data_IF_131219122921
#
_entry.id   IF_131219122921
#
_cell.length_a   1.000
_cell.length_b   1.000
_cell.length_c   1.000
_cell.angle_alpha   90.00
_cell.angle_beta   90.00
_cell.angle_gamma   90.00
#
_symmetry.space_group_name_H-M   'P 1'
#
loop_
_entity.id
_entity.type
_entity.pdbx_description
1 polymer ?
#
# COMPACT_ATOMS: atom_id res chain seq x y z
N UNK A 1 -6.07 2.79 -10.56
CA UNK A 1 -6.49 3.07 -9.22
C UNK A 1 -4.88 3.19 -8.01
N UNK A 2 -5.34 3.73 -7.10
CA UNK A 2 -4.79 4.09 -5.54
C UNK A 2 -4.88 3.30 -5.01
N UNK A 3 -3.68 2.88 -4.09
CA UNK A 3 -3.83 1.72 -2.63
C UNK A 3 -3.93 2.53 -1.88
N UNK A 4 -5.38 2.71 -0.89
CA UNK A 4 -5.23 4.08 0.25
C UNK A 4 -4.72 3.37 1.15
N UNK A 5 -5.14 1.75 1.44
CA UNK A 5 -4.47 1.44 2.57
C UNK A 5 -2.44 1.00 2.14
N UNK A 6 -1.94 1.09 1.17
CA UNK A 6 -0.88 1.29 1.12
C UNK A 6 -0.32 2.41 1.56
N UNK A 7 -1.00 3.85 1.34
CA UNK A 7 -0.64 5.42 1.75
C UNK A 7 -0.69 5.31 3.54
N UNK A 8 -1.66 4.60 3.99
CA UNK A 8 -1.58 4.65 5.13
C UNK A 8 -0.67 3.45 6.02
N UNK A 9 -0.46 2.44 5.49
CA UNK A 9 0.21 1.51 6.28
C UNK A 9 2.02 1.86 5.97
N UNK A 10 2.57 1.95 4.87
CA UNK A 10 3.78 2.60 4.32
C UNK A 10 4.40 3.16 5.33
N UNK A 11 3.82 4.88 5.66
CA UNK A 11 4.50 5.63 6.27
C UNK A 11 5.25 4.87 7.46
N UNK A 12 4.42 4.86 7.92
CA UNK A 12 4.39 3.81 9.78
C UNK A 12 5.23 3.24 9.68
N UNK A 13 5.19 1.81 8.58
CA UNK A 13 6.64 0.50 8.50
C UNK A 13 8.20 1.26 8.71
N UNK A 14 7.76 2.52 7.75
CA UNK A 14 9.27 2.89 6.79
C UNK A 14 9.38 3.70 8.77
N UNK A 15 8.93 4.52 9.16
CA UNK A 15 9.28 5.32 10.47
C UNK A 15 9.94 4.13 12.11
N UNK A 16 8.99 3.24 11.85
CA UNK A 16 9.56 1.98 12.78
C UNK A 16 10.68 1.54 12.47
N UNK A 17 11.14 0.90 10.98
CA UNK A 17 12.04 0.79 10.48
C UNK A 17 13.19 1.74 10.97
N UNK A 18 13.33 2.86 10.45
CA UNK A 18 13.92 4.13 10.81
C UNK A 18 14.02 4.23 12.65
N UNK A 19 13.25 4.51 13.35
CA UNK A 19 13.49 4.37 14.71
C UNK A 19 14.18 3.26 15.83
N UNK A 20 13.44 1.47 14.95
CA UNK A 20 14.43 0.41 15.33
C UNK A 20 15.71 0.18 15.09
N UNK A 21 16.70 1.01 14.14
CA UNK A 21 17.54 -0.08 12.93
C UNK A 21 18.10 1.11 12.19
N UNK A 22 17.52 2.72 12.41
CA UNK A 22 18.45 3.60 11.20
C UNK A 22 18.18 3.15 10.13
N UNK A 23 17.71 2.62 9.44
CA UNK A 23 17.22 2.15 7.73
C UNK A 23 16.29 3.43 7.53
N UNK A 24 16.22 3.41 6.31
CA UNK A 24 15.56 4.40 5.34
C UNK A 24 15.36 3.80 4.23
N UNK A 25 14.67 3.86 3.28
CA UNK A 25 13.72 3.42 2.05
C UNK A 25 15.16 4.54 1.06
N UNK A 26 15.69 3.39 0.23
CA UNK A 26 16.25 4.47 -0.98
C UNK A 26 15.49 4.71 -2.24
N UNK A 27 14.62 5.37 -2.15
CA UNK A 27 13.46 6.27 -3.44
C UNK A 27 11.77 5.86 -2.59
N UNK A 28 11.58 6.27 -4.11
CA UNK A 28 9.76 6.24 -3.80
C UNK A 28 9.17 5.03 -3.99
N UNK A 29 7.82 4.81 -2.95
CA UNK A 29 7.03 4.08 -2.44
C UNK A 29 5.64 3.81 -3.46
N UNK A 30 5.54 3.91 -4.69
CA UNK A 30 4.59 3.88 -5.20
C UNK A 30 3.19 3.08 -4.88
N UNK A 31 2.41 3.52 -4.86
CA UNK A 31 0.44 2.60 -4.40
C UNK A 31 0.16 2.71 -5.34
N UNK A 32 0.55 2.76 -6.92
CA UNK A 32 -0.32 2.90 -8.01
C UNK A 32 0.77 3.09 -9.26
N UNK A 33 0.00 3.39 -10.27
CA UNK A 33 -1.47 2.88 -10.63
C UNK A 33 -1.82 1.06 -10.77
N UNK A 34 -2.79 0.67 -9.69
CA UNK A 34 -3.30 -0.70 -10.21
C UNK A 34 -4.83 -0.57 -11.34
N UNK A 35 -4.87 -1.17 -12.41
CA UNK A 35 -5.90 -1.04 -12.46
C UNK A 35 -6.93 -2.14 -12.71
N UNK A 36 -8.25 -1.45 -12.48
CA UNK A 36 -9.55 -2.19 -12.28
C UNK A 36 -9.87 -3.06 -13.46
N UNK A 37 -9.75 -4.08 -14.09
CA UNK A 37 -10.62 -4.64 -15.20
C UNK A 37 -11.29 -6.09 -14.92
N UNK A 38 -12.28 -6.70 -16.07
CA UNK A 38 -13.01 -7.34 -16.14
C UNK A 38 -12.13 -8.81 -15.57
N UNK A 39 -10.80 -9.02 -15.42
CA UNK A 39 -10.58 -9.81 -15.06
C UNK A 39 -9.94 -9.79 -13.55
N UNK A 40 -9.66 -9.06 -12.84
CA UNK A 40 -9.01 -8.57 -11.59
C UNK A 40 -10.62 -8.30 -10.80
N UNK A 41 -11.25 -7.63 -11.11
CA UNK A 41 -12.50 -7.11 -10.08
C UNK A 41 -12.89 -7.66 -9.01
N UNK A 42 -12.84 -9.08 -9.50
CA UNK A 42 -13.38 -10.27 -8.11
C UNK A 42 -12.67 -9.82 -6.86
N UNK A 43 -10.96 -9.72 -7.65
CA UNK A 43 -9.83 -9.63 -6.33
C UNK A 43 -10.15 -8.50 -5.74
N UNK A 44 -10.04 -7.67 -5.85
CA UNK A 44 -10.73 -5.77 -5.80
C UNK A 44 -11.73 -5.79 -4.99
N UNK A 45 -12.87 -6.55 -4.84
CA UNK A 45 -13.46 -6.57 -4.34
C UNK A 45 -13.84 -7.31 -3.14
N UNK A 46 -13.14 -8.49 -3.14
CA UNK A 46 -12.65 -9.27 -2.04
C UNK A 46 -11.77 -8.51 -1.02
N UNK A 47 -11.09 -7.52 -0.92
CA UNK A 47 -10.12 -7.32 -0.10
C UNK A 47 -10.83 -5.72 0.28
N UNK A 48 -11.99 -4.84 -1.46
CA UNK A 48 -12.18 -3.27 -0.67
C UNK A 48 -13.64 -3.76 0.40
N UNK A 49 -13.20 -2.78 1.40
CA UNK A 49 -14.20 -2.56 2.56
C UNK A 49 -13.75 -3.57 3.83
N UNK A 50 -12.98 -4.67 3.73
CA UNK A 50 -12.15 -5.42 4.76
C UNK A 50 -12.16 -4.54 5.75
N UNK A 51 -11.36 -3.52 6.06
CA UNK A 51 -10.69 -2.76 6.55
C UNK A 51 -10.85 -1.41 6.41
N UNK A 52 -12.31 -0.33 6.88
CA UNK A 52 -12.38 0.50 6.87
C UNK A 52 -12.55 1.05 8.47
#
# INVERSE_FOLDING_TARGET
DQQQYLQGYMPIVVLTQMAKYGVLQSGDINSGPGYVTKANVSNVEKYAGKYR
#
